data_IF_251030027425
#
_entry.id   IF_251030027425
#
_cell.length_a   1.000
_cell.length_b   1.000
_cell.length_c   1.000
_cell.angle_alpha   90.00
_cell.angle_beta   90.00
_cell.angle_gamma   90.00
#
_symmetry.space_group_name_H-M   'P 1'
#
loop_
_entity.id
_entity.type
_entity.pdbx_description
1 polymer ?
#
# COMPACT_ATOMS: atom_id res chain seq x y z
N UNK A 1 17.22 -3.09 -4.97
CA UNK A 1 16.05 -2.88 -6.22
C UNK A 1 15.46 -1.47 -5.92
N UNK A 2 15.09 -1.13 -7.78
CA UNK A 2 14.00 0.33 -7.57
C UNK A 2 12.43 0.32 -7.56
N UNK A 3 12.71 1.20 -6.66
CA UNK A 3 11.25 1.12 -6.41
C UNK A 3 10.47 1.32 -8.15
N UNK A 4 9.09 0.26 -7.69
CA UNK A 4 8.36 0.50 -9.51
C UNK A 4 7.13 1.32 -8.48
N UNK A 5 6.84 2.47 -8.99
CA UNK A 5 5.70 3.33 -8.49
C UNK A 5 4.36 3.08 -9.49
N UNK A 6 4.63 2.60 -11.20
CA UNK A 6 3.54 2.18 -11.84
C UNK A 6 4.05 1.14 -12.65
N UNK A 7 2.24 0.24 -12.81
CA UNK A 7 2.82 -1.42 -13.34
C UNK A 7 0.97 -1.46 -14.05
N UNK A 8 1.21 -2.17 -15.32
CA UNK A 8 0.16 -2.52 -15.76
C UNK A 8 0.21 -4.12 -15.75
N UNK A 9 -0.63 -4.59 -15.44
CA UNK A 9 -1.36 -6.44 -15.22
C UNK A 9 -2.16 -6.97 -15.85
N UNK A 10 -2.02 -7.68 -16.77
CA UNK A 10 -3.89 -8.69 -16.95
C UNK A 10 -4.09 -9.63 -15.98
N UNK A 11 -5.31 -9.18 -15.51
CA UNK A 11 -6.02 -10.41 -14.55
C UNK A 11 -7.30 -11.03 -15.74
N UNK A 12 -7.47 -11.92 -14.76
CA UNK A 12 -8.63 -12.91 -15.34
C UNK A 12 -9.24 -13.10 -13.92
N UNK A 13 -10.54 -12.86 -13.77
CA UNK A 13 -11.37 -13.82 -13.19
C UNK A 13 -11.46 -15.35 -13.52
N UNK A 14 -11.52 -16.67 -12.83
CA UNK A 14 -11.92 -17.91 -12.92
C UNK A 14 -12.64 -18.30 -14.14
N UNK A 15 -12.54 -18.79 -14.76
CA UNK A 15 -13.50 -19.47 -15.52
C UNK A 15 -14.66 -20.45 -15.26
N UNK A 16 -15.70 -20.43 -15.27
CA UNK A 16 -17.09 -21.51 -14.74
C UNK A 16 -16.73 -23.06 -15.29
N UNK A 17 -17.11 -23.71 -14.42
CA UNK A 17 -16.77 -25.10 -15.00
C UNK A 17 -18.42 -25.28 -15.65
N UNK A 18 -18.01 -26.63 -16.56
CA UNK A 18 -19.20 -26.82 -17.47
C UNK A 18 -20.19 -27.42 -16.87
N UNK A 19 -21.55 -27.39 -16.87
CA UNK A 19 -22.69 -28.43 -16.63
C UNK A 19 -22.75 -29.91 -17.10
N UNK A 20 -22.95 -30.68 -17.06
CA UNK A 20 -22.68 -32.17 -17.85
C UNK A 20 -24.08 -32.85 -17.93
N UNK A 21 -24.42 -33.55 -19.05
CA UNK A 21 -25.56 -34.17 -19.28
C UNK A 21 -25.37 -35.63 -18.86
N UNK A 22 -25.89 -36.37 -17.58
CA UNK A 22 -25.71 -37.58 -16.84
C UNK A 22 -26.82 -37.94 -16.68
N UNK A 23 -26.77 -39.52 -16.35
CA UNK A 23 -28.52 -40.27 -16.48
C UNK A 23 -27.91 -41.11 -15.01
N UNK A 24 -29.08 -41.48 -14.17
CA UNK A 24 -29.15 -42.53 -12.80
C UNK A 24 -29.48 -43.38 -13.96
N UNK A 25 -28.16 -44.95 -13.42
CA UNK A 25 -28.18 -46.40 -13.59
C UNK A 25 -28.96 -46.56 -12.60
N UNK A 26 -30.19 -47.59 -12.30
CA UNK A 26 -30.87 -48.26 -11.69
C UNK A 26 -30.50 -49.55 -12.04
N UNK A 27 -30.72 -50.52 -11.19
CA UNK A 27 -30.85 -51.99 -11.78
C UNK A 27 -31.93 -52.35 -12.24
N UNK A 28 -31.47 -52.61 -13.55
CA UNK A 28 -32.57 -52.61 -14.77
C UNK A 28 -33.27 -51.61 -15.53
N UNK A 29 -33.20 -50.55 -15.30
CA UNK A 29 -33.57 -49.18 -15.77
C UNK A 29 -31.65 -48.01 -16.21
N UNK A 30 -32.09 -48.34 -17.49
CA UNK A 30 -30.39 -47.63 -18.13
C UNK A 30 -30.49 -45.88 -18.18
N UNK A 31 -31.79 -45.40 -18.03
CA UNK A 31 -31.86 -44.10 -17.95
C UNK A 31 -33.12 -43.68 -16.82
N UNK A 32 -32.96 -44.04 -15.34
CA UNK A 32 -33.55 -43.89 -14.29
C UNK A 32 -34.06 -41.94 -13.91
N UNK A 33 -33.68 -41.44 -15.18
CA UNK A 33 -33.91 -39.64 -14.94
C UNK A 33 -32.93 -39.12 -14.99
N UNK A 34 -32.43 -37.78 -15.14
CA UNK A 34 -31.46 -37.01 -15.52
C UNK A 34 -30.86 -36.33 -14.24
N UNK A 35 -29.46 -36.85 -14.31
CA UNK A 35 -28.57 -36.57 -13.05
C UNK A 35 -27.22 -36.03 -13.26
N UNK A 36 -27.21 -35.24 -14.41
CA UNK A 36 -26.23 -34.04 -14.35
C UNK A 36 -25.74 -32.95 -13.59
N UNK A 37 -24.95 -32.56 -12.75
CA UNK A 37 -24.78 -31.84 -11.80
C UNK A 37 -24.13 -30.51 -12.80
N UNK A 38 -24.20 -29.27 -11.85
CA UNK A 38 -24.00 -28.14 -12.60
C UNK A 38 -21.93 -27.82 -12.65
N UNK A 39 -21.42 -27.24 -13.16
CA UNK A 39 -20.21 -26.81 -13.36
C UNK A 39 -20.46 -25.66 -11.94
N UNK A 40 -18.86 -25.55 -11.55
CA UNK A 40 -18.39 -24.93 -10.36
C UNK A 40 -18.70 -23.18 -10.91
N UNK A 41 -18.45 -22.07 -9.83
CA UNK A 41 -18.13 -20.91 -10.41
C UNK A 41 -16.62 -20.92 -10.30
N UNK A 42 -16.03 -19.87 -11.28
CA UNK A 42 -14.36 -19.81 -11.28
C UNK A 42 -14.81 -18.40 -9.52
N UNK A 43 -13.32 -19.01 -9.89
CA UNK A 43 -12.57 -17.88 -8.30
C UNK A 43 -12.22 -16.52 -8.74
N UNK A 44 -12.81 -15.32 -7.82
CA UNK A 44 -12.76 -13.55 -8.11
C UNK A 44 -11.44 -13.63 -8.36
N UNK A 45 -11.21 -12.04 -8.49
CA UNK A 45 -10.07 -11.89 -7.97
C UNK A 45 -10.52 -10.40 -6.93
N UNK A 46 -9.41 -10.42 -6.24
CA UNK A 46 -9.74 -9.72 -4.87
C UNK A 46 -7.87 -8.77 -4.89
N UNK A 47 -7.89 -7.31 -4.55
CA UNK A 47 -6.68 -6.70 -4.16
C UNK A 47 -6.60 -6.46 -2.84
N UNK A 48 -5.45 -6.71 -2.39
CA UNK A 48 -5.48 -6.39 -0.53
C UNK A 48 -3.98 -5.57 -0.08
N UNK A 49 -4.46 -4.55 0.69
CA UNK A 49 -3.66 -3.89 0.76
C UNK A 49 -2.20 -4.27 2.01
N UNK A 50 -1.17 -4.16 1.73
CA UNK A 50 0.00 -4.81 3.04
C UNK A 50 0.98 -3.58 2.87
N UNK A 51 1.76 -4.05 3.77
CA UNK A 51 3.11 -2.76 4.18
C UNK A 51 4.31 -3.41 3.73
N UNK A 52 4.48 -3.69 2.31
CA UNK A 52 5.67 -3.92 1.50
C UNK A 52 5.61 -2.80 0.29
N UNK A 53 6.23 -1.94 0.05
CA UNK A 53 6.35 -0.84 -0.55
C UNK A 53 7.40 -2.01 -1.82
N UNK A 54 7.73 -2.84 -1.85
CA UNK A 54 8.89 -3.65 -2.71
C UNK A 54 8.02 -4.28 -3.94
N UNK A 55 6.69 -4.75 -3.64
CA UNK A 55 5.93 -5.50 -3.91
C UNK A 55 5.84 -5.37 -5.21
N UNK A 56 5.68 -4.42 -5.82
CA UNK A 56 5.62 -3.97 -7.40
C UNK A 56 6.83 -4.16 -7.78
N UNK A 57 7.68 -4.04 -7.53
CA UNK A 57 9.03 -4.56 -7.81
C UNK A 57 9.30 -6.23 -7.95
N UNK A 58 8.55 -7.02 -7.15
CA UNK A 58 8.74 -8.24 -7.16
C UNK A 58 7.47 -8.91 -8.50
N UNK A 59 6.66 -7.98 -8.54
CA UNK A 59 5.56 -8.58 -9.93
C UNK A 59 6.49 -7.61 -11.19
N UNK A 60 7.47 -7.51 -11.16
CA UNK A 60 7.58 -7.01 -12.74
C UNK A 60 7.88 -7.56 -13.84
N UNK A 61 8.16 -9.23 -13.52
CA UNK A 61 8.28 -10.22 -14.58
C UNK A 61 6.74 -10.80 -14.80
N UNK A 62 5.88 -10.87 -13.77
CA UNK A 62 4.38 -11.38 -13.96
C UNK A 62 3.47 -10.68 -14.00
N UNK A 63 3.00 -10.60 -15.06
CA UNK A 63 2.08 -9.46 -15.84
C UNK A 63 0.71 -10.11 -15.85
N UNK A 64 0.41 -11.15 -15.72
CA UNK A 64 -0.48 -12.46 -15.93
C UNK A 64 -1.43 -12.82 -14.46
N UNK A 65 -2.61 -12.88 -13.91
CA UNK A 65 -2.82 -13.48 -12.89
C UNK A 65 -4.53 -13.32 -13.29
N UNK A 66 -4.28 -15.02 -12.80
CA UNK A 66 -5.78 -16.17 -12.86
C UNK A 66 -6.05 -16.45 -12.31
N UNK A 67 -7.29 -16.43 -11.74
CA UNK A 67 -7.87 -16.77 -10.28
C UNK A 67 -8.36 -18.59 -11.22
N UNK A 68 -8.67 -19.48 -10.30
CA UNK A 68 -8.82 -20.76 -10.74
C UNK A 68 -10.30 -20.94 -11.27
N UNK A 69 -10.39 -21.86 -12.16
CA UNK A 69 -11.55 -22.08 -12.65
C UNK A 69 -12.37 -23.24 -12.01
N UNK A 70 -13.64 -22.92 -11.86
CA UNK A 70 -14.65 -24.05 -11.72
C UNK A 70 -14.71 -25.35 -12.33
N UNK A 71 -14.06 -26.51 -11.18
CA UNK A 71 -14.89 -27.67 -12.03
C UNK A 71 -15.87 -27.84 -13.04
N UNK A 72 -15.68 -28.59 -13.61
CA UNK A 72 -17.37 -29.46 -14.48
C UNK A 72 -17.91 -30.01 -13.65
N UNK A 73 -19.73 -30.33 -13.63
CA UNK A 73 -20.04 -30.83 -12.68
C UNK A 73 -20.04 -32.63 -13.22
N UNK A 74 -20.79 -33.35 -12.25
CA UNK A 74 -20.54 -34.72 -12.60
C UNK A 74 -21.82 -35.57 -12.30
N UNK A 75 -21.73 -36.20 -12.11
CA UNK A 75 -22.56 -37.59 -12.64
C UNK A 75 -23.61 -37.64 -10.88
N UNK A 76 -24.90 -38.05 -10.97
CA UNK A 76 -25.23 -38.13 -9.84
C UNK A 76 -25.92 -37.03 -8.47
N UNK A 77 -26.49 -35.74 -9.56
CA UNK A 77 -26.09 -34.53 -9.06
C UNK A 77 -25.47 -33.99 -8.39
N UNK A 78 -23.99 -34.49 -8.34
CA UNK A 78 -22.86 -33.67 -8.06
C UNK A 78 -22.44 -32.35 -8.31
N UNK A 79 -22.38 -31.22 -7.90
CA UNK A 79 -22.04 -30.38 -8.69
C UNK A 79 -19.98 -30.22 -8.48
N UNK A 80 -20.05 -29.11 -9.78
CA UNK A 80 -18.89 -29.03 -9.75
C UNK A 80 -17.98 -28.49 -8.41
N UNK A 81 -16.81 -27.89 -7.88
CA UNK A 81 -16.28 -27.16 -7.15
C UNK A 81 -16.16 -25.68 -7.56
N UNK A 82 -16.65 -25.28 -7.04
CA UNK A 82 -15.87 -23.37 -7.20
C UNK A 82 -14.45 -23.53 -7.28
N UNK A 83 -13.97 -22.50 -7.94
CA UNK A 83 -12.53 -22.52 -7.99
C UNK A 83 -12.05 -21.34 -7.24
N UNK A 84 -10.69 -21.14 -6.65
CA UNK A 84 -10.15 -20.56 -5.72
C UNK A 84 -10.02 -19.33 -5.94
N UNK A 85 -10.26 -18.48 -4.94
CA UNK A 85 -10.01 -16.54 -5.53
C UNK A 85 -8.57 -16.62 -5.35
N UNK A 86 -8.19 -15.38 -6.02
CA UNK A 86 -7.20 -15.21 -6.28
C UNK A 86 -6.56 -13.54 -5.41
N UNK A 87 -5.76 -13.68 -4.24
CA UNK A 87 -5.68 -12.10 -3.78
C UNK A 87 -4.35 -11.66 -4.45
N UNK A 88 -4.33 -10.61 -4.51
CA UNK A 88 -3.09 -10.04 -5.57
C UNK A 88 -2.81 -8.45 -4.19
N UNK A 89 -1.41 -8.97 -3.56
CA UNK A 89 -1.28 -8.28 -2.65
C UNK A 89 -0.50 -6.86 -3.23
N UNK A 90 -0.66 -5.75 -2.95
CA UNK A 90 -0.38 -4.39 -3.30
C UNK A 90 0.10 -4.09 -2.22
N UNK A 91 1.22 -2.65 -2.24
CA UNK A 91 1.38 -1.86 -1.37
C UNK A 91 0.17 -1.05 -1.08
N UNK A 92 0.46 -0.32 0.73
CA UNK A 92 -0.75 0.23 1.00
C UNK A 92 -0.62 1.65 -0.05
N UNK A 93 -1.68 2.96 0.02
CA UNK A 93 -1.59 3.97 -0.77
C UNK A 93 -1.26 3.44 -2.82
N UNK A 94 -1.42 1.77 -2.99
CA UNK A 94 -2.08 1.85 -4.33
C UNK A 94 -3.37 2.09 -4.63
N UNK A 95 -3.20 2.85 -5.91
CA UNK A 95 -4.11 3.11 -6.95
C UNK A 95 -4.29 2.06 -8.20
N UNK A 96 -5.69 1.07 -8.03
CA UNK A 96 -5.87 0.30 -9.09
C UNK A 96 -7.34 0.97 -9.91
N UNK A 97 -6.51 1.08 -11.13
CA UNK A 97 -7.77 0.96 -12.11
C UNK A 97 -7.93 0.49 -13.32
N UNK A 98 -9.01 -0.35 -13.10
CA UNK A 98 -9.62 -1.21 -14.46
C UNK A 98 -9.50 -0.13 -15.55
N UNK A 99 -8.82 -0.79 -16.89
CA UNK A 99 -9.19 0.30 -18.06
C UNK A 99 -10.29 -0.27 -18.84
N UNK A 100 -10.92 -1.46 -18.68
CA UNK A 100 -11.97 -1.88 -19.23
C UNK A 100 -13.47 -0.78 -18.97
N UNK A 101 -13.84 -0.52 -17.58
CA UNK A 101 -14.81 -0.52 -17.17
C UNK A 101 -14.71 1.36 -16.83
N UNK A 102 -12.97 1.66 -16.07
CA UNK A 102 -12.90 2.85 -15.92
C UNK A 102 -13.04 3.24 -14.10
N UNK A 103 -13.59 1.68 -13.60
CA UNK A 103 -13.78 1.98 -12.18
C UNK A 103 -12.05 2.00 -11.41
N UNK A 104 -12.38 2.41 -10.07
CA UNK A 104 -11.09 2.96 -9.47
C UNK A 104 -11.07 2.36 -7.89
N UNK A 105 -10.19 1.85 -7.71
CA UNK A 105 -9.91 1.11 -6.42
C UNK A 105 -8.78 1.68 -5.86
N UNK A 106 -9.02 2.40 -4.22
CA UNK A 106 -7.94 2.67 -3.48
C UNK A 106 -7.63 1.87 -2.02
N UNK A 107 -6.34 1.16 -2.09
CA UNK A 107 -5.78 0.77 -0.95
C UNK A 107 -5.42 1.66 0.25
N UNK A 108 -5.90 2.25 1.06
CA UNK A 108 -5.65 3.37 1.93
C UNK A 108 -5.28 2.86 3.47
N UNK A 109 -5.82 1.28 3.39
CA UNK A 109 -5.09 0.44 5.04
C UNK A 109 -4.65 -0.94 4.43
N UNK A 110 -3.99 -1.49 5.56
CA UNK A 110 -3.49 -2.66 5.83
C UNK A 110 -4.55 -3.49 6.14
N UNK A 111 -4.26 -4.52 4.86
CA UNK A 111 -5.55 -5.76 5.16
C UNK A 111 -7.07 -5.23 4.64
N UNK A 112 -7.08 -3.95 4.09
CA UNK A 112 -8.16 -3.57 2.76
C UNK A 112 -8.17 -4.69 1.91
N UNK A 113 -9.35 -5.70 2.11
CA UNK A 113 -9.25 -6.42 0.57
C UNK A 113 -10.84 -5.60 0.09
N UNK A 114 -10.00 -5.61 -1.52
CA UNK A 114 -11.43 -5.20 -2.57
C UNK A 114 -11.87 -6.59 -3.63
N UNK A 115 -12.64 -6.47 -4.05
CA UNK A 115 -13.08 -7.59 -5.33
C UNK A 115 -12.59 -6.58 -6.61
N UNK A 116 -12.01 -7.27 -7.38
CA UNK A 116 -11.88 -6.69 -8.66
C UNK A 116 -12.13 -6.76 -10.21
N UNK A 117 -12.28 -8.22 -9.83
CA UNK A 117 -13.19 -8.48 -11.11
C UNK A 117 -13.74 -9.86 -10.77
N UNK A 118 -14.68 -10.38 -11.59
CA UNK A 118 -15.46 -11.46 -10.51
C UNK A 118 -15.37 -13.38 -11.79
N UNK A 119 -15.44 -13.75 -11.56
CA UNK A 119 -15.18 -15.06 -11.60
C UNK A 119 -16.36 -15.60 -12.68
N UNK A 120 -16.44 -16.75 -13.34
CA UNK A 120 -17.11 -16.64 -14.49
C UNK A 120 -18.22 -17.91 -13.80
N UNK A 121 -19.51 -17.90 -13.78
CA UNK A 121 -20.84 -18.66 -13.71
C UNK A 121 -20.54 -19.78 -14.53
N UNK A 122 -20.81 -20.93 -13.38
CA UNK A 122 -20.66 -22.39 -13.50
C UNK A 122 -21.82 -22.81 -14.67
N UNK A 123 -22.02 -23.76 -15.42
CA UNK A 123 -22.92 -23.79 -16.19
C UNK A 123 -23.85 -24.67 -15.68
N UNK A 124 -25.25 -25.25 -16.07
CA UNK A 124 -26.56 -25.85 -15.44
C UNK A 124 -26.29 -27.58 -15.64
N UNK A 125 -26.43 -28.45 -14.96
CA UNK A 125 -26.67 -29.94 -15.81
C UNK A 125 -28.27 -29.91 -16.08
N UNK A 126 -27.88 -31.32 -16.69
CA UNK A 126 -29.17 -31.37 -17.60
C UNK A 126 -30.56 -32.04 -16.44
N UNK A 127 -30.07 -31.65 -14.87
CA UNK A 127 -31.13 -32.19 -13.98
C UNK A 127 -31.68 -30.84 -13.66
N UNK A 128 -31.08 -30.05 -13.91
CA UNK A 128 -31.92 -28.07 -14.16
C UNK A 128 -33.05 -28.22 -15.03
N UNK A 129 -32.86 -28.89 -15.87
CA UNK A 129 -33.98 -28.44 -17.25
C UNK A 129 -35.05 -29.42 -17.15
N UNK A 130 -35.19 -30.47 -16.20
CA UNK A 130 -35.94 -31.34 -16.13
C UNK A 130 -37.19 -30.38 -15.75
N UNK A 131 -38.61 -30.79 -16.28
CA UNK A 131 -39.91 -30.48 -15.82
C UNK A 131 -40.88 -31.18 -16.37
N UNK A 132 -41.90 -31.15 -16.82
CA UNK A 132 -43.40 -31.75 -16.76
C UNK A 132 -43.59 -31.78 -18.47
N UNK A 133 -43.19 -31.11 -18.81
CA UNK A 133 -43.17 -31.14 -20.70
C UNK A 133 -41.94 -32.03 -20.73
N UNK A 134 -40.53 -31.77 -20.32
CA UNK A 134 -38.96 -31.97 -20.63
C UNK A 134 -38.57 -33.11 -19.72
N UNK A 135 -39.10 -34.41 -19.46
CA UNK A 135 -38.75 -35.13 -18.45
C UNK A 135 -37.22 -36.10 -18.44
N UNK A 136 -36.81 -36.10 -19.90
CA UNK A 136 -35.10 -36.31 -19.92
C UNK A 136 -34.78 -35.36 -20.65
N UNK A 137 -34.30 -34.08 -20.71
CA UNK A 137 -33.14 -33.25 -20.90
C UNK A 137 -32.26 -33.58 -21.53
N UNK A 138 -31.46 -33.92 -22.30
CA UNK A 138 -30.54 -33.90 -23.06
C UNK A 138 -29.50 -32.91 -22.95
N UNK A 139 -29.68 -31.31 -22.57
CA UNK A 139 -28.59 -30.52 -22.52
C UNK A 139 -28.09 -29.80 -21.43
N UNK A 140 -27.05 -29.22 -21.45
CA UNK A 140 -26.72 -28.57 -20.58
C UNK A 140 -25.89 -27.50 -20.88
N UNK A 141 -25.75 -26.34 -20.03
CA UNK A 141 -24.67 -25.20 -20.35
C UNK A 141 -23.37 -25.31 -20.01
N UNK A 142 -22.69 -24.17 -21.17
CA UNK A 142 -21.27 -24.20 -20.79
C UNK A 142 -20.68 -23.38 -19.32
N UNK A 143 -19.65 -23.51 -18.81
CA UNK A 143 -19.41 -21.99 -17.92
C UNK A 143 -18.75 -21.22 -18.38
N UNK A 144 -19.66 -19.79 -17.97
CA UNK A 144 -19.15 -18.55 -18.54
C UNK A 144 -17.65 -18.53 -18.18
N UNK A 145 -17.27 -17.81 -19.38
CA UNK A 145 -15.60 -17.01 -18.95
C UNK A 145 -15.82 -15.90 -17.75
N UNK A 146 -15.19 -15.55 -16.89
CA UNK A 146 -14.94 -14.68 -15.76
C UNK A 146 -14.77 -13.25 -16.29
N UNK A 147 -14.47 -12.36 -15.55
CA UNK A 147 -13.93 -11.11 -16.47
C UNK A 147 -12.65 -11.24 -17.03
N UNK A 148 -12.33 -10.49 -17.29
CA UNK A 148 -10.65 -10.10 -17.82
C UNK A 148 -10.61 -8.34 -17.51
N UNK A 149 -9.39 -7.92 -17.55
CA UNK A 149 -8.95 -6.59 -17.37
C UNK A 149 -7.70 -6.07 -17.40
N UNK A 150 -7.00 -5.35 -17.83
CA UNK A 150 -5.86 -4.85 -17.88
C UNK A 150 -6.30 -4.07 -16.64
N UNK A 151 -5.39 -4.11 -15.37
CA UNK A 151 -5.51 -3.23 -14.05
C UNK A 151 -3.94 -2.43 -14.06
N UNK A 152 -4.24 -0.94 -14.05
CA UNK A 152 -3.32 -0.32 -14.25
C UNK A 152 -3.29 0.26 -12.42
N UNK A 153 -2.08 0.00 -11.87
CA UNK A 153 -1.30 0.24 -10.94
C UNK A 153 -0.66 1.35 -10.46
N UNK A 154 -0.98 2.30 -9.51
CA UNK A 154 -0.37 3.10 -9.39
C UNK A 154 0.16 3.70 -8.02
N UNK A 155 1.15 3.42 -7.27
CA UNK A 155 1.88 3.56 -6.00
C UNK A 155 1.92 5.15 -5.72
N UNK A 156 0.74 5.70 -4.73
CA UNK A 156 0.99 6.91 -4.24
C UNK A 156 1.37 6.76 -3.16
N UNK A 157 2.64 6.99 -3.09
CA UNK A 157 3.22 6.88 -1.31
C UNK A 157 3.24 8.10 -1.09
N UNK A 158 2.16 8.25 0.18
CA UNK A 158 2.08 8.98 1.69
C UNK A 158 2.99 8.80 2.14
N UNK A 159 4.02 9.51 2.29
CA UNK A 159 5.05 9.63 3.77
C UNK A 159 4.00 9.58 4.73
N UNK A 160 4.50 8.60 5.77
CA UNK A 160 4.08 8.38 7.11
C UNK A 160 4.55 9.52 8.34
N UNK A 161 5.92 10.04 7.31
CA UNK A 161 6.36 10.53 8.32
C UNK A 161 7.25 11.56 7.47
N UNK A 162 7.23 12.96 7.59
CA UNK A 162 8.28 14.21 7.35
C UNK A 162 9.54 14.43 8.09
N UNK A 163 10.61 14.48 7.79
CA UNK A 163 11.64 14.91 7.83
C UNK A 163 12.01 16.54 7.85
N UNK A 164 11.80 17.54 8.38
CA UNK A 164 12.16 18.55 8.92
C UNK A 164 13.23 19.28 9.52
N UNK A 165 13.53 20.44 9.37
CA UNK A 165 14.44 21.23 9.69
C UNK A 165 15.58 22.03 8.85
N UNK A 166 16.53 22.94 9.78
CA UNK A 166 17.38 23.74 8.85
C UNK A 166 18.25 22.75 7.69
N UNK A 167 18.78 24.03 7.02
CA UNK A 167 20.18 22.95 6.04
C UNK A 167 21.04 22.84 7.09
N UNK A 168 21.41 21.49 6.50
CA UNK A 168 22.54 20.61 7.00
C UNK A 168 21.96 20.14 8.59
N UNK A 169 20.66 20.15 8.88
CA UNK A 169 20.54 19.57 10.03
C UNK A 169 20.76 17.75 10.17
N UNK A 170 21.47 17.40 9.06
CA UNK A 170 21.84 16.08 9.23
C UNK A 170 20.33 15.18 8.81
N UNK A 171 19.23 15.73 7.64
CA UNK A 171 17.92 15.10 7.00
C UNK A 171 18.23 13.76 6.48
N UNK A 172 18.76 14.08 5.25
CA UNK A 172 19.51 13.13 3.99
C UNK A 172 20.11 12.12 4.48
N UNK A 173 21.29 12.60 5.52
CA UNK A 173 22.00 11.98 6.25
C UNK A 173 21.68 10.57 7.00
N UNK A 174 20.35 11.21 7.85
CA UNK A 174 19.70 10.34 8.97
C UNK A 174 18.32 9.23 8.03
N UNK A 175 17.80 9.85 7.08
CA UNK A 175 17.17 9.28 6.11
C UNK A 175 18.12 7.93 5.46
N UNK A 176 18.91 8.21 5.13
CA UNK A 176 19.82 7.02 4.58
C UNK A 176 20.40 5.86 5.64
N UNK A 177 20.74 6.44 6.44
CA UNK A 177 20.89 5.25 7.62
C UNK A 177 19.74 4.75 8.57
N UNK A 178 18.81 5.47 8.62
CA UNK A 178 17.43 4.91 8.82
C UNK A 178 16.86 3.66 7.85
N UNK A 179 17.07 3.95 6.46
CA UNK A 179 16.64 2.91 5.53
C UNK A 179 17.74 1.90 4.99
N UNK A 180 18.84 2.14 5.12
CA UNK A 180 19.98 1.57 4.77
C UNK A 180 20.52 1.97 3.47
N UNK A 181 20.73 2.92 3.06
CA UNK A 181 20.66 3.71 1.95
C UNK A 181 20.38 3.29 0.86
N UNK A 182 19.08 2.71 0.84
CA UNK A 182 17.73 2.52 -0.12
C UNK A 182 16.94 4.03 -0.46
N UNK A 183 17.47 5.15 0.50
CA UNK A 183 16.30 6.11 -0.09
C UNK A 183 16.76 6.61 -1.42
N UNK A 184 15.48 6.55 -2.01
CA UNK A 184 15.34 6.61 -3.80
C UNK A 184 14.68 8.37 -3.61
N UNK A 185 15.39 9.20 -4.87
CA UNK A 185 14.37 10.13 -5.09
C UNK A 185 12.98 9.45 -5.80
N UNK A 186 12.01 10.18 -5.20
CA UNK A 186 10.95 9.52 -6.38
C UNK A 186 10.01 10.68 -6.57
N UNK A 187 9.34 10.71 -7.63
CA UNK A 187 8.91 11.41 -8.35
C UNK A 187 7.81 11.51 -8.18
N UNK A 188 7.30 12.50 -7.67
CA UNK A 188 6.02 13.44 -7.10
C UNK A 188 5.51 14.06 -8.48
N UNK A 189 4.47 13.60 -9.43
CA UNK A 189 3.65 13.88 -10.16
C UNK A 189 3.64 15.92 -10.22
N UNK A 190 3.56 16.43 -9.03
CA UNK A 190 3.44 17.86 -8.79
C UNK A 190 4.68 18.30 -7.68
N UNK A 191 5.73 17.87 -8.04
CA UNK A 191 6.90 18.14 -7.36
C UNK A 191 7.90 18.81 -8.40
N UNK A 192 8.43 19.88 -7.91
CA UNK A 192 9.39 20.62 -9.42
C UNK A 192 11.07 20.04 -8.45
N UNK A 193 10.96 19.49 -7.42
CA UNK A 193 12.55 19.01 -6.64
C UNK A 193 11.81 17.60 -6.27
N UNK A 194 12.35 16.43 -6.21
CA UNK A 194 12.17 15.21 -6.05
C UNK A 194 12.20 14.97 -4.81
N UNK A 195 11.98 15.04 -3.78
CA UNK A 195 11.72 14.49 -2.46
C UNK A 195 12.65 12.94 -2.45
N UNK A 196 13.52 12.96 -1.39
CA UNK A 196 14.27 11.31 -0.74
C UNK A 196 12.86 10.81 -0.13
N UNK A 197 13.09 9.55 -0.58
CA UNK A 197 12.22 8.92 0.04
C UNK A 197 12.74 7.44 0.30
N UNK A 198 12.46 7.11 1.84
CA UNK A 198 12.57 6.00 2.16
C UNK A 198 12.00 4.88 2.85
N UNK A 199 12.04 3.95 2.79
CA UNK A 199 11.05 2.66 3.69
C UNK A 199 12.13 2.85 5.20
N UNK A 200 11.23 2.52 5.90
CA UNK A 200 12.12 2.05 7.35
C UNK A 200 10.52 1.07 7.76
N UNK A 201 10.34 -0.71 8.11
CA UNK A 201 9.55 -0.86 8.97
C UNK A 201 8.16 -1.23 7.78
N UNK A 202 8.27 -0.75 6.71
CA UNK A 202 6.98 -0.72 5.51
C UNK A 202 6.52 0.60 5.67
N UNK A 203 7.01 1.71 6.29
CA UNK A 203 6.48 2.91 6.70
C UNK A 203 7.12 4.23 5.89
N UNK A 204 7.08 4.81 4.91
CA UNK A 204 7.33 5.83 4.10
C UNK A 204 8.37 7.19 4.87
N UNK A 205 9.15 7.02 4.95
CA UNK A 205 9.85 8.26 5.50
C UNK A 205 10.29 9.40 3.75
N UNK A 206 10.30 10.83 3.91
CA UNK A 206 10.79 11.57 3.69
C UNK A 206 10.99 12.71 3.70
N UNK A 207 12.47 13.15 3.04
CA UNK A 207 13.44 14.18 3.48
C UNK A 207 12.56 15.54 2.67
N UNK A 208 12.28 16.70 3.87
CA UNK A 208 11.46 17.32 2.83
C UNK A 208 12.42 18.85 2.90
N UNK A 209 13.08 18.71 1.75
CA UNK A 209 14.36 19.58 1.13
C UNK A 209 13.26 20.88 1.01
N UNK A 210 14.18 22.16 1.77
CA UNK A 210 13.71 23.76 0.95
C UNK A 210 12.60 24.30 2.11
N UNK A 211 12.33 23.71 3.05
CA UNK A 211 11.20 24.19 4.30
C UNK A 211 12.09 25.88 4.42
N UNK A 212 13.01 26.24 4.11
CA UNK A 212 13.88 27.15 4.69
C UNK A 212 14.29 28.49 3.43
N UNK A 213 14.57 28.18 2.64
CA UNK A 213 14.80 28.80 1.64
C UNK A 213 13.88 29.57 0.96
N UNK A 214 13.03 30.78 1.37
CA UNK A 214 12.34 31.42 0.47
C UNK A 214 10.66 31.08 0.59
N UNK A 215 10.28 30.84 1.37
CA UNK A 215 9.35 30.62 1.78
C UNK A 215 8.29 31.79 1.87
N UNK A 216 8.85 32.84 2.51
CA UNK A 216 8.54 33.66 3.17
C UNK A 216 8.04 34.66 1.92
N UNK A 217 8.98 34.45 1.17
CA UNK A 217 9.08 35.50 -0.08
C UNK A 217 7.90 35.55 -1.82
N UNK A 218 7.37 34.01 -1.29
CA UNK A 218 5.84 33.98 -2.46
C UNK A 218 6.74 33.08 -3.82
N UNK A 219 8.25 32.66 -3.29
CA UNK A 219 8.81 32.06 -4.23
C UNK A 219 8.60 30.83 -4.11
N UNK A 220 8.54 30.11 -3.07
CA UNK A 220 8.55 29.08 -2.74
C UNK A 220 7.93 27.49 -3.14
N UNK A 221 8.89 26.86 -2.78
CA UNK A 221 8.03 25.49 -3.34
C UNK A 221 6.91 25.25 -3.12
N UNK A 222 6.27 25.97 -2.64
CA UNK A 222 4.86 26.05 -2.59
C UNK A 222 3.93 25.52 -1.82
N UNK A 223 2.77 25.94 -1.59
CA UNK A 223 1.20 25.61 -1.45
C UNK A 223 1.45 23.71 -1.64
N UNK A 224 1.51 23.26 -2.69
CA UNK A 224 1.55 22.12 -3.60
C UNK A 224 1.67 20.76 -2.65
N UNK A 225 3.49 20.82 -2.53
CA UNK A 225 4.40 20.03 -1.41
C UNK A 225 4.06 20.12 0.03
N UNK A 226 3.65 21.15 0.72
CA UNK A 226 3.33 21.06 2.06
C UNK A 226 2.21 20.48 1.97
N UNK A 227 1.23 20.59 1.20
CA UNK A 227 -0.39 20.11 1.04
C UNK A 227 0.17 18.49 1.26
N UNK A 228 1.41 17.84 0.81
CA UNK A 228 1.33 16.05 0.97
C UNK A 228 2.42 16.55 1.90
N UNK A 229 2.82 17.07 3.12
CA UNK A 229 3.37 16.67 4.12
C UNK A 229 1.99 17.05 5.25
N UNK A 230 0.86 17.73 4.63
CA UNK A 230 -0.36 17.70 5.63
C UNK A 230 -0.90 16.36 5.94
N UNK A 231 -0.58 15.12 4.90
CA UNK A 231 -1.02 14.18 5.16
C UNK A 231 -0.16 13.31 5.69
N UNK A 232 1.33 13.33 6.13
CA UNK A 232 2.33 12.52 7.03
C UNK A 232 1.74 12.73 8.09
N UNK A 233 1.88 11.31 9.01
CA UNK A 233 1.46 11.34 10.04
C UNK A 233 2.03 11.65 11.61
N UNK A 234 2.98 11.98 11.13
CA UNK A 234 4.14 12.32 11.80
C UNK A 234 5.42 13.04 11.67
N UNK A 235 5.99 14.55 12.23
CA UNK A 235 6.95 15.14 11.89
C UNK A 235 7.76 15.03 12.90
N UNK A 236 9.36 14.39 12.19
CA UNK A 236 10.87 13.83 12.37
C UNK A 236 11.59 15.20 12.30
N UNK A 237 11.21 16.22 13.60
CA UNK A 237 12.55 17.73 13.02
C UNK A 237 13.09 17.12 13.74
N UNK A 238 14.74 17.23 12.67
CA UNK A 238 15.90 17.18 12.99
C UNK A 238 16.43 18.44 13.28
N UNK A 239 17.16 18.65 14.36
CA UNK A 239 17.92 19.65 15.04
C UNK A 239 19.58 19.31 15.26
N UNK A 240 20.53 19.82 14.32
CA UNK A 240 21.81 19.69 14.59
C UNK A 240 22.45 20.29 15.71
N UNK A 241 23.01 19.11 17.10
CA UNK A 241 23.86 19.51 17.99
C UNK A 241 25.18 20.02 17.47
N UNK A 242 25.91 20.82 16.45
CA UNK A 242 26.72 21.21 15.59
C UNK A 242 26.44 22.71 16.08
N UNK A 243 25.08 22.86 16.06
CA UNK A 243 24.31 24.43 16.20
C UNK A 243 24.87 24.96 17.55
N UNK A 244 25.44 26.28 17.63
CA UNK A 244 25.73 26.97 18.82
C UNK A 244 24.62 26.99 19.66
N UNK A 245 23.38 27.62 18.66
CA UNK A 245 21.71 27.78 19.34
C UNK A 245 20.65 27.02 18.60
N UNK A 246 20.56 25.48 19.42
CA UNK A 246 19.77 24.52 18.99
C UNK A 246 18.62 24.77 19.05
N UNK A 247 18.23 25.25 19.64
CA UNK A 247 16.77 25.76 20.19
C UNK A 247 16.38 26.76 19.56
N UNK A 248 17.26 27.66 18.73
CA UNK A 248 16.69 28.90 18.43
C UNK A 248 16.13 28.66 16.90
N UNK A 249 17.21 27.28 16.44
CA UNK A 249 16.75 26.69 14.85
C UNK A 249 15.50 25.87 15.04
N UNK A 250 15.29 25.44 16.09
CA UNK A 250 14.23 24.68 16.46
C UNK A 250 12.95 25.84 16.22
N UNK A 251 13.04 26.75 17.21
CA UNK A 251 12.26 28.18 17.18
C UNK A 251 11.66 28.17 15.37
N UNK A 252 12.69 28.47 14.87
CA UNK A 252 12.53 29.41 13.49
C UNK A 252 11.88 28.18 12.29
N UNK A 253 12.05 26.60 12.51
CA UNK A 253 11.42 25.55 11.86
C UNK A 253 10.12 25.50 12.31
N UNK A 254 9.99 26.04 13.16
CA UNK A 254 8.23 25.76 14.34
C UNK A 254 7.45 26.92 13.33
N UNK A 255 8.00 28.46 13.29
CA UNK A 255 7.82 29.70 13.54
C UNK A 255 7.17 29.21 11.67
N UNK A 256 8.02 28.81 11.02
CA UNK A 256 7.41 28.91 9.22
C UNK A 256 6.36 27.76 9.12
N UNK A 257 6.73 26.47 9.68
CA UNK A 257 5.44 25.57 9.98
C UNK A 257 4.16 26.62 10.53
N UNK A 258 4.14 26.99 11.27
CA UNK A 258 3.05 27.51 11.93
C UNK A 258 2.41 28.81 11.02
N UNK A 259 3.40 29.13 10.67
CA UNK A 259 2.91 30.78 8.77
C UNK A 259 2.35 29.75 8.19
N UNK A 260 2.34 28.61 8.01
CA UNK A 260 2.08 27.96 6.46
C UNK A 260 0.85 27.43 6.97
N UNK A 261 -0.49 27.72 5.96
CA UNK A 261 -1.65 27.15 5.54
C UNK A 261 -2.85 27.51 6.78
N UNK A 262 -3.40 26.58 7.46
CA UNK A 262 -4.23 27.46 8.26
C UNK A 262 -3.73 26.46 9.89
N UNK A 263 -2.13 26.30 9.64
CA UNK A 263 -1.47 25.93 11.21
C UNK A 263 -1.90 24.28 11.22
N UNK A 264 -2.27 23.77 10.45
CA UNK A 264 -2.41 22.30 10.30
C UNK A 264 -1.41 21.27 10.49
N UNK A 265 -0.58 22.04 10.32
CA UNK A 265 1.15 21.29 9.94
C UNK A 265 1.69 21.56 12.06
N UNK A 266 1.65 22.46 12.52
CA UNK A 266 1.98 22.73 13.55
C UNK A 266 1.02 21.88 14.74
N UNK A 267 0.37 21.48 14.54
CA UNK A 267 -1.00 20.67 15.38
C UNK A 267 -0.09 18.53 15.19
N UNK A 268 0.44 18.97 14.40
CA UNK A 268 0.72 17.38 14.22
C UNK A 268 1.42 16.86 14.99
N UNK A 269 1.93 15.72 15.33
CA UNK A 269 2.65 14.78 16.36
C UNK A 269 3.52 14.61 15.68
N UNK A 270 4.90 15.33 16.83
CA UNK A 270 6.00 15.63 16.42
C UNK A 270 7.25 15.06 17.24
N UNK A 271 8.48 14.16 17.07
CA UNK A 271 9.19 14.10 17.15
C UNK A 271 10.63 14.79 16.84
N UNK A 272 11.29 15.40 18.17
CA UNK A 272 12.61 15.86 17.93
C UNK A 272 13.63 15.37 18.23
N UNK A 273 14.70 15.29 17.12
CA UNK A 273 15.76 14.30 16.50
C UNK A 273 16.61 15.66 16.80
N UNK A 274 17.23 15.31 18.11
CA UNK A 274 18.99 15.54 17.98
C UNK A 274 20.17 15.08 17.47
N UNK A 275 20.76 15.16 16.23
CA UNK A 275 21.24 14.48 15.15
C UNK A 275 22.98 15.10 15.35
N UNK A 276 23.93 14.54 14.99
CA UNK A 276 25.34 15.24 14.98
C UNK A 276 25.78 15.13 16.77
N UNK A 277 25.28 13.78 17.49
CA UNK A 277 24.85 14.40 18.67
C UNK A 277 27.02 13.81 19.06
N UNK A 278 27.60 12.80 18.10
CA UNK A 278 29.49 12.97 18.57
C UNK A 278 30.06 14.39 18.67
N UNK A 279 29.10 15.91 18.48
CA UNK A 279 29.70 16.72 18.69
C UNK A 279 29.70 17.29 20.40
N UNK A 280 28.71 16.96 20.55
CA UNK A 280 28.61 17.07 22.04
C UNK A 280 28.68 16.36 23.16
N UNK A 281 28.82 16.69 24.26
CA UNK A 281 29.19 15.85 25.53
C UNK A 281 28.02 15.34 25.57
N UNK A 282 27.49 13.94 26.97
CA UNK A 282 26.68 13.77 27.09
C UNK A 282 25.50 14.61 27.99
N UNK A 283 26.59 15.10 28.96
CA UNK A 283 25.96 16.20 30.09
C UNK A 283 25.42 17.91 29.31
N UNK A 284 25.77 18.19 28.04
CA UNK A 284 25.43 19.24 27.51
C UNK A 284 24.17 18.51 26.11
N UNK A 285 23.90 17.14 26.02
CA UNK A 285 23.52 16.61 25.41
C UNK A 285 21.90 17.33 25.86
N UNK A 286 21.89 16.38 27.68
CA UNK A 286 21.00 16.19 28.16
C UNK A 286 20.00 18.11 28.92
N UNK A 287 21.35 18.91 29.37
CA UNK A 287 21.19 20.20 29.20
C UNK A 287 20.04 20.41 28.02
N UNK A 288 20.71 20.67 26.74
CA UNK A 288 19.55 20.86 25.80
C UNK A 288 18.27 19.82 25.57
N UNK A 289 18.54 18.80 25.85
CA UNK A 289 17.44 18.04 25.42
C UNK A 289 16.24 18.58 26.43
N UNK A 290 16.85 19.06 27.52
CA UNK A 290 15.96 19.21 29.06
C UNK A 290 15.35 20.90 28.60
N UNK A 291 15.48 21.32 27.87
CA UNK A 291 14.67 22.49 27.25
C UNK A 291 13.46 22.56 26.51
N UNK A 292 13.74 21.05 25.93
CA UNK A 292 12.49 20.84 25.11
C UNK A 292 11.67 20.06 25.88
N UNK A 293 11.09 21.00 26.83
CA UNK A 293 9.74 20.56 27.87
C UNK A 293 8.71 19.84 27.63
N UNK A 294 8.00 18.77 27.90
CA UNK A 294 7.02 18.06 27.35
C UNK A 294 6.68 17.33 26.00
N UNK A 295 8.03 17.60 24.89
CA UNK A 295 8.28 17.40 23.84
C UNK A 295 8.77 15.86 23.56
N UNK A 296 8.56 14.78 23.02
CA UNK A 296 9.39 13.48 22.80
C UNK A 296 11.10 13.91 22.55
N UNK A 297 12.06 13.51 22.81
CA UNK A 297 13.56 13.52 21.82
C UNK A 297 13.99 12.86 22.08
N UNK A 298 14.91 12.50 21.31
CA UNK A 298 15.62 11.40 20.56
C UNK A 298 17.12 12.20 20.25
N UNK A 299 18.24 11.27 20.16
CA UNK A 299 19.43 11.59 20.02
C UNK A 299 20.26 10.38 18.66
N UNK A 300 20.48 11.28 17.57
CA UNK A 300 21.47 10.00 16.91
C UNK A 300 22.92 10.74 16.63
N UNK A 301 23.60 10.08 16.26
CA UNK A 301 24.90 9.71 15.43
C UNK A 301 24.58 8.61 14.71
N UNK A 302 24.59 9.25 13.03
CA UNK A 302 24.18 8.40 12.09
C UNK A 302 25.56 7.20 11.52
N UNK A 303 26.67 7.24 12.31
CA UNK A 303 27.90 6.54 12.16
C UNK A 303 27.33 5.39 13.61
N UNK A 304 26.45 5.42 14.33
CA UNK A 304 26.63 4.45 15.81
C UNK A 304 25.09 3.88 15.19
N UNK A 305 25.21 2.47 14.94
CA UNK A 305 24.37 1.85 14.70
C UNK A 305 23.13 1.24 15.55
N UNK A 306 23.93 1.38 17.22
CA UNK A 306 22.67 1.33 17.62
C UNK A 306 22.02 2.45 18.16
N UNK A 307 22.38 3.58 17.96
CA UNK A 307 21.71 4.61 18.35
C UNK A 307 20.47 4.91 17.24
N UNK A 308 21.03 4.65 16.07
CA UNK A 308 19.91 4.23 14.78
C UNK A 308 19.13 3.80 14.70
N UNK A 309 19.12 2.20 15.31
CA UNK A 309 18.14 1.14 15.68
C UNK A 309 17.54 1.68 16.33
N UNK A 310 17.60 2.40 17.78
CA UNK A 310 17.01 2.69 18.85
C UNK A 310 15.98 4.09 18.29
N UNK A 311 16.61 4.96 17.12
CA UNK A 311 15.89 6.01 16.68
C UNK A 311 14.75 5.57 16.15
N UNK A 312 14.91 4.14 14.97
CA UNK A 312 13.93 3.43 14.57
C UNK A 312 12.72 3.10 15.06
N UNK A 313 13.10 2.37 16.36
CA UNK A 313 12.28 1.76 17.01
C UNK A 313 11.41 3.11 17.79
N UNK A 314 11.74 4.24 18.05
CA UNK A 314 11.15 5.56 18.70
C UNK A 314 10.34 5.65 17.16
N UNK A 315 10.51 6.11 16.24
CA UNK A 315 9.92 6.19 15.12
C UNK A 315 8.81 5.34 14.85
N UNK A 316 8.50 4.31 14.78
CA UNK A 316 8.12 2.96 14.53
C UNK A 316 6.84 2.61 15.59
N UNK A 317 7.30 3.45 16.73
CA UNK A 317 6.24 3.43 17.81
C UNK A 317 5.09 4.82 17.81
N UNK A 318 5.68 5.67 17.36
CA UNK A 318 5.27 7.04 17.48
C UNK A 318 4.43 6.74 16.20
N UNK A 319 4.95 5.81 15.16
CA UNK A 319 3.97 6.29 13.54
C UNK A 319 2.88 5.09 14.11
N UNK A 320 2.70 3.93 14.61
CA UNK A 320 2.05 2.90 15.29
C UNK A 320 0.30 3.85 16.01
N UNK A 321 1.30 4.51 16.65
CA UNK A 321 0.22 5.31 18.22
C UNK A 321 -0.75 6.22 17.08
N UNK A 322 0.05 6.59 16.36
CA UNK A 322 -1.19 7.59 15.31
C UNK A 322 -1.85 6.86 14.56
N UNK A 323 -1.65 5.89 13.95
CA UNK A 323 -2.24 4.92 13.11
C UNK A 323 -3.87 4.53 13.34
N UNK A 324 -4.44 4.73 14.57
CA UNK A 324 -5.47 4.64 15.48
C UNK A 324 -6.14 5.19 15.42
#
# INVERSE_FOLDING_TARGET
MALVDEMRILARGGKGGNGVVRWLHLKSQEYSGPSGGNGGNGGDIYIRGVRDISLLGRYRGEKKFEAASGQNGEGQNRDGKGGSDLVIDLPVGSIVRNESTGEVHELLKEGQLQLVLKGGRGGAGNAVFKSSVNRSPMESTPGKAGEEAYLHIELRLIASAGLIGLPNAGKSSLLNALTGASAKVGAYAFTTLDPNLGALYGFVLADIPGLIEGASAGKGLGSKFLRHIARTSVLLHCVSLESEKPLQDYETVRDEISSFGDGELSKKPELIILTKSDTRTPAEIKKISDKFKGKKVETVFVLDDESVKRLSDGIVAALRKNEG
#
